data_IF_400494025646
#
_entry.id   IF_400494025646
#
_cell.length_a   1.000
_cell.length_b   1.000
_cell.length_c   1.000
_cell.angle_alpha   90.00
_cell.angle_beta   90.00
_cell.angle_gamma   90.00
#
_symmetry.space_group_name_H-M   'P 1'
#
loop_
_entity.id
_entity.type
_entity.pdbx_description
1 polymer ?
#
# COMPACT_ATOMS: atom_id res chain seq x y z
N UNK A 1 -21.25 3.63 -38.36
CA UNK A 1 -20.90 3.99 -36.54
C UNK A 1 -20.78 3.40 -35.70
N UNK A 2 -19.64 2.93 -35.37
CA UNK A 2 -19.09 2.46 -34.01
C UNK A 2 -18.60 3.09 -33.26
N UNK A 3 -19.22 3.56 -32.42
CA UNK A 3 -19.25 4.54 -31.04
C UNK A 3 -18.16 3.91 -30.37
N UNK A 4 -17.08 4.18 -30.38
CA UNK A 4 -16.19 3.86 -29.13
C UNK A 4 -16.60 3.69 -28.00
N UNK A 5 -16.98 3.11 -27.23
CA UNK A 5 -17.34 2.63 -25.91
C UNK A 5 -15.62 2.75 -25.15
N UNK A 6 -15.88 4.04 -24.78
CA UNK A 6 -15.29 4.72 -23.65
C UNK A 6 -15.38 4.17 -22.67
N UNK A 7 -14.20 3.48 -21.83
CA UNK A 7 -14.25 2.88 -21.03
C UNK A 7 -15.02 3.94 -19.87
N UNK A 8 -16.44 3.87 -19.25
CA UNK A 8 -16.83 4.81 -18.47
C UNK A 8 -16.02 4.93 -16.88
N UNK A 9 -15.36 5.88 -16.36
CA UNK A 9 -14.47 6.27 -15.44
C UNK A 9 -15.70 5.41 -14.44
N UNK A 10 -14.32 4.19 -13.84
CA UNK A 10 -15.65 3.17 -12.87
C UNK A 10 -15.63 3.92 -11.46
N UNK A 11 -15.09 5.18 -11.23
CA UNK A 11 -15.08 5.44 -10.07
C UNK A 11 -15.81 6.67 -9.98
N UNK A 12 -16.95 7.24 -10.25
CA UNK A 12 -17.20 9.16 -10.22
C UNK A 12 -17.45 8.91 -8.34
N UNK A 13 -16.58 10.00 -8.11
CA UNK A 13 -16.47 10.98 -6.90
C UNK A 13 -16.48 12.00 -6.76
N UNK A 14 -17.33 12.94 -6.10
CA UNK A 14 -17.28 14.68 -6.58
C UNK A 14 -15.49 14.94 -6.14
N UNK A 15 -15.24 16.06 -7.08
CA UNK A 15 -13.95 16.57 -6.83
C UNK A 15 -13.77 18.17 -6.64
N UNK A 16 -15.24 18.48 -6.48
CA UNK A 16 -15.49 19.72 -6.16
C UNK A 16 -14.67 20.12 -4.54
N UNK A 17 -14.78 21.24 -4.26
CA UNK A 17 -14.40 22.01 -2.98
C UNK A 17 -15.11 21.58 -2.05
N UNK A 18 -16.08 21.75 -2.08
CA UNK A 18 -17.32 21.04 -1.04
C UNK A 18 -17.41 20.19 -0.62
N UNK A 19 -16.78 18.93 -1.65
CA UNK A 19 -16.66 17.41 -0.82
C UNK A 19 -15.43 16.82 -0.39
N UNK A 20 -14.41 18.00 -0.58
CA UNK A 20 -13.04 18.00 0.31
C UNK A 20 -13.35 18.32 1.71
N UNK A 21 -14.54 18.69 1.89
CA UNK A 21 -14.62 20.13 3.53
C UNK A 21 -14.38 19.01 4.58
N UNK A 22 -14.23 17.46 4.90
CA UNK A 22 -13.60 16.92 5.69
C UNK A 22 -11.78 16.68 5.99
N UNK A 23 -11.22 16.95 4.35
CA UNK A 23 -10.18 16.89 4.53
C UNK A 23 -9.30 17.99 4.80
N UNK A 24 -8.50 17.51 5.52
CA UNK A 24 -7.37 18.90 6.25
C UNK A 24 -6.31 18.89 6.02
N UNK A 25 -5.74 18.68 4.44
CA UNK A 25 -4.63 18.28 3.97
C UNK A 25 -4.85 17.79 2.69
N UNK A 26 -4.13 18.48 1.51
CA UNK A 26 -4.53 18.44 0.22
C UNK A 26 -4.50 16.87 -0.37
N UNK A 27 -5.54 16.69 -0.96
CA UNK A 27 -5.51 15.01 -1.43
C UNK A 27 -5.58 15.04 -2.96
N UNK A 28 -4.18 14.54 -3.64
CA UNK A 28 -4.95 14.30 -5.56
C UNK A 28 -4.97 12.46 -5.50
N UNK A 29 -6.49 12.13 -5.92
CA UNK A 29 -6.67 10.86 -6.07
C UNK A 29 -6.43 10.74 -7.71
N UNK A 30 -5.10 9.52 -7.83
CA UNK A 30 -5.06 8.91 -9.33
C UNK A 30 -5.87 7.86 -9.96
N UNK A 31 -5.93 7.51 -10.62
CA UNK A 31 -6.69 6.15 -10.96
C UNK A 31 -5.89 4.94 -10.78
N UNK A 32 -4.72 4.78 -10.95
CA UNK A 32 -3.08 3.87 -10.74
C UNK A 32 -2.18 4.04 -9.57
N UNK A 33 -1.81 3.78 -9.22
CA UNK A 33 -0.31 4.23 -8.92
C UNK A 33 0.98 4.56 -9.74
N UNK A 34 0.85 3.98 -10.89
CA UNK A 34 1.58 4.29 -11.92
C UNK A 34 1.65 5.99 -12.33
N UNK A 35 0.36 6.21 -12.49
CA UNK A 35 0.18 7.50 -12.68
C UNK A 35 0.33 8.65 -12.05
N UNK A 36 -0.09 8.27 -10.29
CA UNK A 36 0.43 8.84 -9.18
C UNK A 36 2.07 9.00 -9.15
N UNK A 37 2.76 8.12 -9.66
CA UNK A 37 4.38 7.93 -9.64
C UNK A 37 5.23 8.85 -10.45
N UNK A 38 4.10 9.03 -11.63
CA UNK A 38 4.62 10.00 -12.86
C UNK A 38 3.99 11.34 -12.75
N UNK A 39 3.24 11.14 -11.94
CA UNK A 39 2.63 12.93 -11.10
C UNK A 39 3.85 13.62 -10.16
N UNK A 40 4.42 12.18 -9.44
CA UNK A 40 5.68 12.79 -8.35
C UNK A 40 6.59 13.08 -9.32
N UNK A 41 7.37 12.14 -9.87
CA UNK A 41 8.18 12.02 -10.48
C UNK A 41 8.68 13.39 -11.21
N UNK A 42 7.49 13.68 -12.31
CA UNK A 42 7.44 14.67 -12.56
C UNK A 42 7.60 16.36 -12.11
N UNK A 43 7.11 16.61 -10.66
CA UNK A 43 7.02 17.17 -9.90
C UNK A 43 8.85 17.54 -9.16
N UNK A 44 9.51 16.48 -8.77
CA UNK A 44 10.78 16.56 -8.45
C UNK A 44 11.51 16.93 -9.86
N UNK A 45 10.98 16.60 -11.01
CA UNK A 45 12.16 16.91 -11.88
C UNK A 45 11.75 17.93 -12.57
N UNK A 46 10.78 18.66 -12.17
CA UNK A 46 10.73 20.11 -12.78
C UNK A 46 11.15 20.96 -11.37
N UNK A 47 11.83 20.43 -10.63
CA UNK A 47 12.55 21.05 -9.02
C UNK A 47 13.80 21.09 -9.56
N UNK A 48 14.44 19.53 -9.85
CA UNK A 48 15.97 19.60 -10.16
C UNK A 48 16.28 20.78 -11.64
N UNK A 49 14.94 20.92 -12.70
CA UNK A 49 15.25 21.67 -13.69
C UNK A 49 15.16 23.23 -13.04
N UNK A 50 14.69 23.40 -12.36
CA UNK A 50 14.08 25.09 -12.01
C UNK A 50 15.42 25.17 -11.24
N UNK A 51 16.10 24.56 -10.13
CA UNK A 51 17.34 25.00 -9.45
C UNK A 51 18.68 24.21 -10.55
N UNK A 52 18.63 24.35 -11.28
CA UNK A 52 19.66 23.97 -12.30
C UNK A 52 19.71 25.14 -13.16
N UNK A 53 18.48 25.77 -13.69
CA UNK A 53 18.84 26.58 -13.96
C UNK A 53 18.86 27.72 -13.28
N UNK A 54 18.79 28.25 -12.03
CA UNK A 54 19.39 28.97 -11.16
C UNK A 54 20.38 28.80 -11.01
N UNK A 55 21.10 28.14 -11.15
CA UNK A 55 22.28 27.65 -10.75
C UNK A 55 23.04 27.38 -9.55
N UNK A 56 21.57 26.51 -8.64
CA UNK A 56 21.74 26.35 -7.33
C UNK A 56 21.13 25.03 -6.81
N UNK A 57 21.67 24.31 -5.98
CA UNK A 57 21.06 22.72 -5.60
C UNK A 57 19.96 22.49 -5.20
N UNK A 58 19.44 21.29 -5.95
CA UNK A 58 18.35 20.86 -5.74
C UNK A 58 18.49 19.80 -4.16
N UNK A 59 17.95 20.24 -3.04
CA UNK A 59 17.69 18.92 -1.65
C UNK A 59 16.13 18.56 -1.71
N UNK A 60 16.92 16.78 -1.50
CA UNK A 60 15.45 16.02 -2.31
C UNK A 60 15.73 15.20 -0.92
N UNK A 61 14.24 15.20 0.21
CA UNK A 61 14.35 13.83 1.13
C UNK A 61 13.50 12.51 0.16
N UNK A 62 14.43 11.74 0.43
CA UNK A 62 13.77 10.35 0.02
C UNK A 62 13.53 9.16 0.56
N UNK A 63 12.05 8.26 0.21
CA UNK A 63 12.13 7.58 0.67
C UNK A 63 11.96 6.05 0.38
N UNK A 64 12.05 4.84 1.10
CA UNK A 64 12.47 3.77 0.58
C UNK A 64 11.09 2.78 0.43
N UNK A 65 11.21 1.80 -0.04
CA UNK A 65 10.07 0.43 -0.02
C UNK A 65 9.38 0.48 -1.29
N UNK A 66 8.60 -0.20 -1.44
CA UNK A 66 7.30 -0.03 -2.11
C UNK A 66 7.32 0.65 -3.01
N UNK A 67 6.56 1.74 -2.56
CA UNK A 67 5.62 2.85 -2.71
C UNK A 67 6.46 3.70 -3.75
N UNK A 68 7.81 4.02 -3.51
CA UNK A 68 8.87 5.27 -4.35
C UNK A 68 9.29 4.64 -5.09
N UNK A 69 9.26 3.13 -5.36
CA UNK A 69 10.42 2.14 -6.65
C UNK A 69 9.66 3.02 -8.22
N UNK A 70 8.34 3.25 -8.23
CA UNK A 70 7.72 3.82 -9.61
C UNK A 70 8.40 5.02 -10.40
N UNK A 71 8.39 5.60 -8.66
CA UNK A 71 9.08 7.12 -9.25
C UNK A 71 10.48 6.99 -9.60
N UNK A 72 11.07 6.27 -8.82
CA UNK A 72 12.49 6.28 -9.35
C UNK A 72 12.49 5.64 -10.73
N UNK A 73 11.73 4.67 -11.22
CA UNK A 73 11.99 4.34 -12.58
C UNK A 73 11.62 5.45 -13.82
N UNK A 74 10.32 6.09 -13.29
CA UNK A 74 10.54 7.18 -13.81
C UNK A 74 11.76 8.88 -13.98
N UNK A 75 12.05 8.81 -12.38
CA UNK A 75 13.34 9.84 -12.65
C UNK A 75 14.48 9.12 -13.26
N UNK A 76 14.87 7.65 -13.40
CA UNK A 76 15.95 7.35 -14.12
C UNK A 76 15.48 7.02 -16.09
N UNK A 77 14.31 7.39 -16.39
CA UNK A 77 14.09 7.52 -17.82
C UNK A 77 13.85 8.69 -18.05
N UNK A 78 13.83 9.90 -16.95
CA UNK A 78 14.07 11.24 -17.38
C UNK A 78 14.97 11.44 -17.77
N UNK A 79 16.38 11.03 -16.40
CA UNK A 79 17.40 11.18 -16.93
C UNK A 79 18.02 10.68 -18.12
N UNK A 80 17.87 9.10 -18.79
CA UNK A 80 18.39 8.69 -19.62
C UNK A 80 17.93 8.91 -20.94
N UNK A 81 16.24 9.37 -20.85
CA UNK A 81 15.73 9.70 -22.27
C UNK A 81 15.60 11.30 -22.58
N UNK A 82 15.12 12.26 -21.64
CA UNK A 82 15.06 13.86 -21.81
C UNK A 82 16.30 14.09 -21.01
N UNK A 83 17.18 13.48 -20.63
CA UNK A 83 18.92 14.67 -20.41
C UNK A 83 18.34 15.39 -19.04
N UNK A 84 17.45 14.39 -17.94
CA UNK A 84 17.58 15.51 -17.05
C UNK A 84 18.78 15.21 -15.83
N UNK A 85 19.75 16.26 -15.47
CA UNK A 85 20.89 15.79 -14.53
C UNK A 85 20.83 15.90 -13.40
N UNK A 86 21.35 14.90 -12.48
CA UNK A 86 21.42 15.14 -10.65
C UNK A 86 22.58 15.46 -10.36
N UNK A 87 23.69 16.06 -11.59
CA UNK A 87 25.24 16.30 -10.76
C UNK A 87 24.70 17.98 -9.89
N UNK A 88 24.22 18.35 -9.89
CA UNK A 88 23.30 19.13 -8.79
C UNK A 88 22.43 18.97 -7.76
N UNK A 89 22.03 17.93 -7.61
CA UNK A 89 21.16 17.12 -6.60
C UNK A 89 21.79 17.26 -5.47
N UNK A 90 21.43 17.12 -4.05
CA UNK A 90 21.80 16.49 -2.84
C UNK A 90 20.69 15.87 -2.30
N UNK A 91 20.94 14.43 -1.60
CA UNK A 91 19.73 13.36 -1.09
C UNK A 91 19.88 13.17 0.11
N UNK A 92 18.79 13.08 0.86
CA UNK A 92 19.00 13.00 2.10
C UNK A 92 17.98 11.63 2.12
N UNK A 93 18.24 10.68 2.66
CA UNK A 93 17.09 9.17 2.86
C UNK A 93 16.60 9.53 4.09
N UNK A 94 15.08 9.08 4.35
CA UNK A 94 14.83 9.42 5.83
C UNK A 94 15.20 8.49 6.99
N UNK A 95 15.81 7.08 6.42
CA UNK A 95 16.08 6.25 7.49
C UNK A 95 17.13 5.04 6.97
N UNK A 96 17.56 4.08 7.83
CA UNK A 96 18.71 3.22 7.86
C UNK A 96 18.21 1.98 9.07
N UNK A 97 17.76 1.02 8.40
CA UNK A 97 17.77 -0.06 9.82
C UNK A 97 19.05 -0.10 10.55
N UNK A 98 19.21 -0.77 11.82
CA UNK A 98 20.40 -0.71 12.81
C UNK A 98 20.90 -1.97 13.70
N UNK A 99 21.06 -2.81 14.25
CA UNK A 99 22.55 -2.33 12.66
C UNK A 99 22.16 -2.78 10.79
N UNK A 100 22.82 -2.12 10.12
CA UNK A 100 22.71 -2.94 9.15
C UNK A 100 23.82 -2.26 8.40
N UNK A 101 24.63 -3.90 7.67
CA UNK A 101 25.85 -3.34 6.56
C UNK A 101 25.08 -3.00 5.17
N UNK A 102 25.71 -1.64 4.37
CA UNK A 102 25.66 -1.07 3.36
C UNK A 102 25.51 -2.53 2.16
N UNK A 103 25.53 -3.43 1.92
CA UNK A 103 25.84 -4.23 1.00
C UNK A 103 24.80 -5.42 1.20
N UNK A 104 23.99 -5.70 2.29
CA UNK A 104 22.92 -6.60 2.78
C UNK A 104 21.90 -5.92 1.71
N UNK A 105 21.34 -7.03 1.52
CA UNK A 105 19.77 -7.21 0.64
C UNK A 105 18.88 -6.44 1.28
N UNK A 106 19.02 -5.92 2.62
CA UNK A 106 17.89 -5.33 3.44
C UNK A 106 18.29 -3.96 3.87
N UNK A 107 19.50 -3.34 3.29
CA UNK A 107 19.72 -2.23 3.18
C UNK A 107 19.62 -1.39 2.47
N UNK A 108 18.79 0.07 2.91
CA UNK A 108 18.85 1.30 2.35
C UNK A 108 19.40 1.94 1.51
N UNK A 109 20.67 1.71 1.70
CA UNK A 109 21.71 2.11 0.63
C UNK A 109 21.49 0.88 -0.18
N UNK A 110 21.85 0.20 -0.70
CA UNK A 110 21.64 -1.16 -1.53
C UNK A 110 20.29 -1.07 -2.62
N UNK A 111 19.01 -0.71 -1.55
CA UNK A 111 17.71 -0.52 -2.03
C UNK A 111 18.14 0.70 -3.01
N UNK A 112 18.47 1.91 -2.62
CA UNK A 112 18.92 3.54 -3.65
C UNK A 112 19.36 3.22 -4.20
N UNK A 113 20.40 2.34 -4.57
CA UNK A 113 21.81 2.31 -5.52
C UNK A 113 21.21 1.51 -6.32
N UNK A 114 20.33 0.29 -6.23
CA UNK A 114 19.51 -0.12 -7.08
C UNK A 114 18.46 0.41 -7.75
N UNK A 115 17.74 0.81 -7.13
CA UNK A 115 16.65 1.73 -8.13
C UNK A 115 16.90 3.12 -8.66
N UNK A 116 17.71 3.54 -7.93
CA UNK A 116 18.10 5.22 -8.42
C UNK A 116 19.34 4.99 -8.69
N UNK A 117 20.33 5.40 -7.61
CA UNK A 117 21.88 5.80 -8.00
C UNK A 117 22.67 5.35 -8.60
N UNK A 118 22.62 4.05 -8.79
CA UNK A 118 23.97 3.55 -9.68
C UNK A 118 22.99 3.91 -11.39
N UNK A 119 22.16 4.18 -11.85
CA UNK A 119 21.47 4.72 -13.02
C UNK A 119 20.97 6.17 -13.42
N UNK A 120 21.89 6.89 -12.36
CA UNK A 120 22.12 8.49 -13.10
C UNK A 120 23.80 9.41 -12.07
N UNK A 121 23.25 10.13 -12.95
CA UNK A 121 24.49 11.26 -13.27
C UNK A 121 24.94 11.78 -11.55
N UNK A 122 24.33 11.52 -10.30
CA UNK A 122 24.29 12.28 -9.21
C UNK A 122 26.20 12.06 -8.77
N UNK A 123 25.93 12.76 -7.64
CA UNK A 123 28.26 12.73 -7.20
C UNK A 123 27.56 11.74 -5.91
N UNK A 124 28.39 11.28 -5.70
CA UNK A 124 28.21 10.31 -4.52
C UNK A 124 28.58 11.05 -3.46
N UNK A 125 29.11 12.14 -2.93
CA UNK A 125 29.44 13.00 -1.79
C UNK A 125 28.18 13.73 -1.64
N UNK A 126 27.34 13.94 -2.66
CA UNK A 126 25.91 14.52 -2.56
C UNK A 126 24.61 13.30 -2.04
N UNK A 127 25.20 11.95 -1.65
CA UNK A 127 23.97 11.29 -1.90
C UNK A 127 24.31 10.91 0.12
N UNK A 128 23.31 10.92 1.21
CA UNK A 128 23.48 11.05 2.03
C UNK A 128 22.07 9.76 2.91
N UNK A 129 22.83 8.67 2.95
CA UNK A 129 22.00 7.83 3.82
C UNK A 129 22.38 7.33 4.91
N UNK A 130 21.71 7.24 6.59
CA UNK A 130 21.76 6.96 7.43
C UNK A 130 22.73 6.20 7.91
N UNK A 131 23.72 5.99 8.67
CA UNK A 131 24.62 4.90 8.67
C UNK A 131 24.27 3.89 9.66
N UNK A 132 24.06 2.52 9.32
CA UNK A 132 23.59 1.40 10.55
C UNK A 132 24.95 1.02 10.53
N UNK A 133 26.60 0.88 10.25
CA UNK A 133 27.03 0.47 10.68
C UNK A 133 28.27 1.06 11.69
N UNK A 134 27.47 2.21 12.63
CA UNK A 134 28.12 2.91 13.39
C UNK A 134 28.14 1.83 14.71
N UNK A 135 29.12 2.63 15.56
CA UNK A 135 29.00 1.94 16.89
C UNK A 135 27.96 2.67 17.58
N UNK A 136 27.22 2.37 18.80
CA UNK A 136 26.39 2.59 19.29
C UNK A 136 26.31 3.86 19.91
N UNK A 137 27.52 4.27 20.82
CA UNK A 137 27.97 5.32 21.05
C UNK A 137 28.38 6.85 20.30
N UNK A 138 28.29 6.33 19.23
CA UNK A 138 28.80 7.55 17.86
C UNK A 138 27.34 8.04 17.44
N UNK A 139 26.18 6.80 17.50
CA UNK A 139 24.77 7.08 16.80
C UNK A 139 24.18 8.85 16.85
N UNK A 140 24.35 9.18 18.38
CA UNK A 140 24.07 10.58 18.95
C UNK A 140 24.60 11.27 17.77
N UNK A 141 25.59 11.62 18.17
CA UNK A 141 26.72 12.88 17.21
C UNK A 141 26.34 12.77 16.32
N UNK A 142 26.51 11.20 15.13
CA UNK A 142 25.90 10.82 13.87
C UNK A 142 24.68 11.69 13.54
N UNK A 143 23.61 11.49 14.23
CA UNK A 143 22.87 12.50 13.71
C UNK A 143 22.44 13.85 14.03
N UNK A 144 23.04 14.36 14.77
CA UNK A 144 23.51 15.85 15.28
C UNK A 144 24.24 15.99 13.90
N UNK A 145 25.05 15.62 13.46
CA UNK A 145 26.11 15.90 12.26
C UNK A 145 25.05 16.11 10.77
N UNK A 146 24.12 14.80 10.91
CA UNK A 146 23.05 14.60 9.73
C UNK A 146 22.32 16.16 9.92
N UNK A 147 21.79 16.10 10.58
CA UNK A 147 20.77 17.79 10.52
C UNK A 147 21.75 18.32 10.27
N UNK A 148 23.10 18.68 11.21
CA UNK A 148 23.73 20.15 10.24
C UNK A 148 23.88 20.21 8.59
N UNK A 149 23.99 18.90 8.28
CA UNK A 149 24.06 18.88 6.69
C UNK A 149 23.07 18.92 6.06
N UNK A 150 21.97 18.75 6.70
CA UNK A 150 20.53 18.88 5.71
C UNK A 150 20.71 20.88 6.12
N UNK A 151 20.71 21.38 7.30
CA UNK A 151 20.82 22.67 7.35
C UNK A 151 21.95 23.65 6.73
N UNK A 152 22.96 22.66 6.46
CA UNK A 152 23.95 23.28 5.29
C UNK A 152 23.82 23.23 3.92
N UNK A 153 23.15 22.63 3.68
CA UNK A 153 22.62 22.60 1.90
C UNK A 153 21.34 23.34 1.92
N UNK A 154 20.84 24.05 2.62
CA UNK A 154 19.46 25.08 2.98
C UNK A 154 18.56 24.37 3.45
N UNK A 155 17.82 23.50 3.62
CA UNK A 155 16.98 22.54 3.96
C UNK A 155 16.70 21.79 2.84
N UNK A 156 15.87 20.67 3.09
CA UNK A 156 15.18 20.13 2.21
C UNK A 156 14.25 20.72 1.07
N UNK A 157 14.17 21.03 0.03
CA UNK A 157 13.24 21.43 -1.02
C UNK A 157 12.05 20.57 -1.17
N UNK A 158 12.09 19.56 -1.38
CA UNK A 158 10.80 18.09 -1.75
C UNK A 158 11.04 17.09 -0.75
N UNK A 159 10.51 16.68 0.50
CA UNK A 159 10.49 15.34 1.12
C UNK A 159 9.58 14.24 0.53
N UNK A 160 9.38 13.47 -0.25
CA UNK A 160 8.97 12.16 -0.02
C UNK A 160 8.57 11.35 0.69
N UNK A 161 7.64 10.96 1.23
CA UNK A 161 7.32 9.83 2.25
C UNK A 161 6.25 9.02 2.08
N UNK A 162 6.39 7.93 2.29
CA UNK A 162 5.45 6.83 2.46
C UNK A 162 4.72 6.64 3.73
N UNK A 163 3.59 5.60 3.93
CA UNK A 163 3.04 5.73 5.14
C UNK A 163 2.31 4.11 5.49
N UNK A 164 3.07 3.93 6.68
CA UNK A 164 3.12 2.52 7.48
C UNK A 164 1.26 2.28 7.99
N UNK A 165 1.45 0.90 7.82
CA UNK A 165 -0.16 0.63 8.65
C UNK A 165 -0.77 1.26 10.03
N UNK A 166 0.36 1.84 10.24
CA UNK A 166 0.11 2.53 12.29
C UNK A 166 0.11 4.24 11.77
N UNK A 167 0.30 4.49 10.69
CA UNK A 167 0.35 5.98 10.10
C UNK A 167 2.01 6.18 10.60
N UNK A 168 2.63 5.81 10.41
CA UNK A 168 4.68 6.44 10.77
C UNK A 168 4.71 6.81 9.61
N UNK A 169 5.60 7.65 9.82
CA UNK A 169 6.60 8.48 8.40
C UNK A 169 7.81 8.35 8.96
N UNK A 170 8.93 7.37 7.71
CA UNK A 170 9.84 7.10 8.17
C UNK A 170 9.67 5.96 8.92
N UNK A 171 10.68 5.93 10.41
CA UNK A 171 10.61 4.90 11.55
C UNK A 171 9.89 5.90 12.82
N UNK A 172 9.49 6.51 12.48
CA UNK A 172 7.95 7.71 13.55
C UNK A 172 7.30 6.89 14.19
N UNK A 173 7.16 6.26 14.51
CA UNK A 173 6.41 5.46 15.47
C UNK A 173 4.99 5.84 16.34
N UNK A 174 4.12 5.49 16.59
CA UNK A 174 3.41 5.62 17.32
C UNK A 174 3.85 6.52 18.70
N UNK A 175 3.57 7.59 19.08
CA UNK A 175 4.45 8.32 19.96
C UNK A 175 5.57 9.17 19.91
N UNK A 176 5.65 9.00 18.99
CA UNK A 176 6.95 9.72 18.57
C UNK A 176 6.35 11.98 18.34
N UNK A 177 7.36 12.41 19.04
CA UNK A 177 7.35 14.04 18.93
C UNK A 177 6.88 14.76 17.66
N UNK A 178 6.07 15.95 17.40
CA UNK A 178 6.28 16.59 16.39
C UNK A 178 7.86 17.57 16.31
N UNK A 179 8.18 17.59 17.71
CA UNK A 179 9.71 18.26 17.18
C UNK A 179 10.50 17.22 17.45
N UNK A 180 10.32 16.36 17.65
CA UNK A 180 11.64 15.26 17.25
C UNK A 180 12.63 15.29 16.34
N UNK A 181 13.84 15.26 16.44
CA UNK A 181 15.20 15.40 15.32
C UNK A 181 15.27 13.96 14.89
N UNK A 182 16.30 13.49 13.99
CA UNK A 182 16.88 12.53 13.67
C UNK A 182 17.55 11.66 15.03
N UNK A 183 17.39 10.68 14.93
CA UNK A 183 17.58 10.06 16.19
C UNK A 183 17.43 8.21 15.57
N UNK A 184 18.46 7.48 16.70
CA UNK A 184 18.21 5.81 16.87
C UNK A 184 16.35 5.55 17.77
N UNK A 185 15.92 4.62 16.91
CA UNK A 185 14.46 4.06 17.44
C UNK A 185 14.82 3.08 17.57
N UNK A 186 13.64 2.44 18.59
CA UNK A 186 13.31 0.99 18.58
C UNK A 186 11.81 0.61 17.38
N UNK A 187 11.95 -0.11 16.09
CA UNK A 187 11.05 -0.42 15.60
C UNK A 187 9.50 -0.93 16.57
N UNK A 188 8.45 -0.72 15.79
CA UNK A 188 7.25 -1.21 16.68
C UNK A 188 7.15 -2.50 16.03
N UNK A 189 6.24 -3.18 16.69
CA UNK A 189 6.12 -4.75 16.21
C UNK A 189 5.29 -5.24 14.88
N UNK A 190 4.40 -3.94 14.65
CA UNK A 190 3.95 -3.89 13.62
C UNK A 190 4.60 -3.49 12.34
N UNK A 191 5.53 -2.60 12.84
CA UNK A 191 6.47 -2.40 11.73
C UNK A 191 7.37 -3.42 11.47
N UNK A 192 7.47 -4.41 12.27
CA UNK A 192 8.88 -5.55 11.76
C UNK A 192 7.61 -6.68 11.44
N UNK A 193 6.55 -6.55 11.69
CA UNK A 193 5.12 -7.70 10.60
C UNK A 193 5.85 -7.20 9.38
N UNK A 194 5.15 -6.22 9.16
CA UNK A 194 5.19 -5.44 8.07
C UNK A 194 6.43 -5.53 6.94
N UNK A 195 7.24 -5.95 7.34
CA UNK A 195 8.90 -5.97 7.37
C UNK A 195 8.62 -7.73 6.92
N UNK A 196 8.64 -8.41 7.87
CA UNK A 196 8.79 -9.80 8.25
C UNK A 196 9.40 -10.86 6.60
N UNK A 197 8.01 -10.09 6.03
CA UNK A 197 8.23 -11.02 4.61
C UNK A 197 9.45 -10.68 3.99
N UNK A 198 10.15 -9.55 3.84
CA UNK A 198 11.17 -8.86 3.32
C UNK A 198 12.20 -9.58 4.08
N UNK A 199 12.80 -9.95 5.25
CA UNK A 199 13.25 -10.46 5.61
C UNK A 199 13.63 -12.06 6.12
N UNK A 200 12.70 -12.66 5.55
CA UNK A 200 12.61 -13.76 5.57
C UNK A 200 12.30 -14.40 7.51
N UNK A 201 11.37 -13.71 7.83
CA UNK A 201 11.20 -14.02 9.47
C UNK A 201 10.99 -12.96 10.15
N UNK A 202 10.33 -13.00 11.15
CA UNK A 202 10.40 -11.66 11.84
C UNK A 202 11.38 -11.30 13.04
N UNK A 203 12.79 -12.32 13.45
CA UNK A 203 13.28 -12.70 14.10
C UNK A 203 14.51 -12.29 13.32
N UNK A 204 14.60 -11.95 12.08
CA UNK A 204 15.57 -11.27 11.20
C UNK A 204 15.44 -10.04 11.12
N UNK A 205 14.15 -9.50 11.17
CA UNK A 205 13.89 -8.02 10.98
C UNK A 205 14.70 -7.42 12.25
N UNK A 206 15.70 -6.27 12.34
CA UNK A 206 15.79 -5.74 13.02
C UNK A 206 15.48 -4.84 14.03
N UNK A 207 16.00 -4.54 15.40
CA UNK A 207 14.92 -4.12 16.18
C UNK A 207 15.12 -2.58 16.24
N UNK A 208 16.06 -1.96 15.92
CA UNK A 208 16.29 -0.50 15.57
C UNK A 208 16.62 0.18 14.26
N UNK A 209 15.97 1.56 14.15
CA UNK A 209 16.45 2.30 13.34
C UNK A 209 17.53 3.32 13.75
N UNK A 210 17.79 4.37 12.43
CA UNK A 210 18.47 5.30 12.51
C UNK A 210 16.86 6.30 11.29
N UNK A 211 16.59 6.91 12.21
CA UNK A 211 15.47 7.87 11.30
C UNK A 211 15.26 8.98 11.51
N UNK A 212 15.31 9.68 10.15
CA UNK A 212 14.76 11.26 10.34
C UNK A 212 13.75 11.47 11.58
N UNK A 213 13.69 12.94 12.01
CA UNK A 213 12.38 12.90 13.28
C UNK A 213 11.68 13.93 12.78
N UNK A 214 9.71 13.50 13.23
CA UNK A 214 9.11 14.40 12.44
C UNK A 214 9.09 16.14 12.32
N UNK A 215 10.22 16.48 13.22
CA UNK A 215 10.22 17.94 13.26
C UNK A 215 11.45 18.10 12.08
N UNK A 216 12.06 16.87 11.64
CA UNK A 216 13.10 17.30 10.27
C UNK A 216 12.42 17.10 9.37
N UNK A 217 11.37 16.25 9.00
CA UNK A 217 10.67 16.02 8.14
C UNK A 217 9.78 17.35 7.76
N UNK A 218 8.63 17.64 8.44
CA UNK A 218 8.31 18.85 8.96
C UNK A 218 8.97 20.68 8.63
N UNK A 219 10.14 20.66 8.46
CA UNK A 219 11.29 21.96 8.40
C UNK A 219 11.63 21.41 6.80
N UNK A 220 10.96 20.65 5.63
CA UNK A 220 11.23 20.75 4.55
C UNK A 220 10.10 21.99 4.12
N UNK A 221 10.47 22.15 2.72
CA UNK A 221 9.98 23.34 2.18
C UNK A 221 8.66 23.01 1.46
N UNK A 222 8.33 21.08 0.96
CA UNK A 222 7.35 20.67 0.38
C UNK A 222 7.47 19.55 1.06
N UNK A 223 6.23 18.84 1.17
CA UNK A 223 5.87 17.53 1.47
C UNK A 223 5.28 16.85 0.91
N UNK A 224 5.94 15.68 0.15
CA UNK A 224 4.32 14.94 -0.39
C UNK A 224 4.98 13.13 -0.33
N UNK A 225 3.53 13.52 0.19
CA UNK A 225 2.81 11.11 0.89
C UNK A 225 2.59 10.88 -0.01
N UNK A 226 2.99 9.35 -0.23
CA UNK A 226 2.33 8.96 -1.19
C UNK A 226 2.19 7.35 -0.54
N UNK A 227 0.96 6.98 -0.85
CA UNK A 227 0.15 5.53 -0.63
C UNK A 227 -0.75 5.11 -1.34
N UNK A 228 -0.49 3.44 -1.43
CA UNK A 228 -1.14 2.52 -2.66
C UNK A 228 -1.68 1.86 -1.69
N UNK A 229 -3.05 0.95 -2.47
CA UNK A 229 -3.54 -0.12 -2.12
C UNK A 229 -4.76 -0.01 -1.27
N UNK A 230 -5.35 -0.90 -1.27
CA UNK A 230 -6.37 -0.92 0.20
C UNK A 230 -5.96 -1.06 1.66
N UNK A 231 -4.87 -1.65 1.62
CA UNK A 231 -4.03 -1.71 2.73
C UNK A 231 -3.95 -0.73 3.68
N UNK A 232 -3.80 0.43 3.24
CA UNK A 232 -3.68 1.53 3.34
C UNK A 232 -5.08 2.56 3.50
N UNK A 233 -5.79 2.25 3.26
CA UNK A 233 -7.10 3.26 2.97
C UNK A 233 -7.77 3.77 4.58
N UNK A 234 -7.15 2.75 5.38
CA UNK A 234 -8.14 3.17 7.00
C UNK A 234 -7.40 4.11 7.71
N UNK A 235 -5.92 4.01 7.12
CA UNK A 235 -4.54 4.88 8.02
C UNK A 235 -4.71 6.50 6.95
N UNK A 236 -4.84 6.36 5.90
CA UNK A 236 -5.07 7.30 5.38
C UNK A 236 -6.05 8.55 5.65
N UNK A 237 -7.74 7.42 5.51
CA UNK A 237 -8.88 8.29 6.20
C UNK A 237 -8.52 8.85 7.56
N UNK A 238 -7.79 8.16 8.44
CA UNK A 238 -6.85 8.83 9.92
C UNK A 238 -6.07 9.85 9.37
N UNK A 239 -5.16 9.56 8.74
CA UNK A 239 -4.57 11.09 8.21
C UNK A 239 -4.64 12.03 7.59
N UNK A 240 -5.90 12.13 7.00
CA UNK A 240 -6.46 13.22 6.03
C UNK A 240 -7.71 13.94 6.85
N UNK A 241 -8.24 13.05 7.28
CA UNK A 241 -9.88 13.17 7.93
C UNK A 241 -9.71 13.46 9.36
N UNK A 242 -9.18 12.88 10.10
CA UNK A 242 -8.94 12.56 11.10
C UNK A 242 -8.03 13.75 12.01
N UNK A 243 -8.12 13.80 13.87
CA UNK A 243 -7.61 14.72 14.39
C UNK A 243 -6.18 14.21 14.53
N UNK A 244 -5.21 15.47 14.95
CA UNK A 244 -3.67 15.14 15.05
C UNK A 244 -3.49 14.67 16.16
N UNK A 245 -2.86 13.39 16.22
CA UNK A 245 -2.61 12.66 17.60
C UNK A 245 -1.39 12.03 17.38
N UNK A 246 -0.70 12.17 18.41
CA UNK A 246 1.12 11.25 18.54
C UNK A 246 0.80 9.76 18.41
N UNK A 247 0.02 9.19 18.54
CA UNK A 247 -0.66 7.99 17.87
C UNK A 247 -0.59 7.41 16.26
N UNK A 248 -0.52 8.80 15.61
CA UNK A 248 -0.60 8.55 14.15
C UNK A 248 0.08 9.82 13.56
N UNK A 249 1.53 9.84 13.37
CA UNK A 249 2.31 10.70 12.91
C UNK A 249 1.83 10.94 11.93
N UNK A 250 1.67 10.71 11.10
CA UNK A 250 1.20 11.23 9.53
C UNK A 250 -0.05 12.12 9.70
N UNK A 251 -0.13 12.34 10.90
CA UNK A 251 -1.51 13.54 10.93
C UNK A 251 -0.85 14.59 11.37
N UNK A 252 0.20 14.27 11.59
CA UNK A 252 1.05 16.02 11.83
C UNK A 252 1.45 16.82 10.69
N UNK A 253 1.10 15.92 9.38
CA UNK A 253 1.46 16.60 8.31
C UNK A 253 0.38 17.77 8.07
N UNK A 254 -0.79 17.58 8.70
CA UNK A 254 -1.98 18.73 8.62
C UNK A 254 -1.46 20.01 8.85
N UNK A 255 -0.34 20.22 10.18
CA UNK A 255 0.51 21.61 10.39
C UNK A 255 1.25 22.10 9.41
N UNK A 256 1.70 21.69 8.00
CA UNK A 256 1.99 21.94 7.47
C UNK A 256 1.78 22.43 6.02
N UNK A 257 1.86 23.82 5.91
CA UNK A 257 1.43 24.82 4.87
C UNK A 257 1.48 23.91 3.56
N UNK A 258 2.65 23.59 2.64
CA UNK A 258 2.69 23.02 1.98
C UNK A 258 3.24 21.15 1.43
N UNK A 259 1.89 20.73 2.04
CA UNK A 259 1.92 19.03 1.71
C UNK A 259 0.74 18.69 1.39
N UNK A 260 1.03 17.53 0.58
CA UNK A 260 -0.07 16.98 -0.21
C UNK A 260 0.08 15.07 0.07
N UNK A 261 -1.24 14.59 -0.34
CA UNK A 261 -1.07 13.31 -0.28
C UNK A 261 -1.38 13.08 -1.50
N UNK A 262 -0.69 11.88 -2.19
CA UNK A 262 -0.71 11.56 -3.68
C UNK A 262 -1.39 9.76 -3.17
N UNK A 263 -2.41 9.39 -4.26
CA UNK A 263 -3.02 7.96 -3.35
C UNK A 263 -3.63 7.64 -4.28
N UNK A 264 -3.38 6.32 -4.80
CA UNK A 264 -4.34 5.37 -5.74
C UNK A 264 -5.66 5.28 -5.82
N UNK A 265 -6.86 5.16 -6.11
CA UNK A 265 -8.19 4.55 -6.08
C UNK A 265 -8.33 3.89 -4.82
N UNK A 266 -7.34 2.91 -4.72
CA UNK A 266 -7.64 1.60 -4.02
C UNK A 266 -7.16 2.63 -2.03
N UNK A 267 -6.25 2.98 -2.27
CA UNK A 267 -5.74 3.62 -1.05
C UNK A 267 -6.49 5.03 -0.18
N UNK A 268 -7.51 5.58 -1.19
CA UNK A 268 -8.66 6.57 -1.34
C UNK A 268 -9.58 6.01 -1.05
N UNK A 269 -9.59 4.31 -0.59
CA UNK A 269 -11.28 4.09 -0.86
C UNK A 269 -12.34 3.96 0.70
N UNK A 270 -11.62 4.87 1.85
CA UNK A 270 -11.96 5.15 3.23
C UNK A 270 -12.54 6.31 3.09
N UNK A 271 -11.48 7.60 2.24
CA UNK A 271 -12.18 8.83 2.67
C UNK A 271 -13.10 9.06 2.43
N UNK A 272 -14.29 10.08 2.92
CA UNK A 272 -15.66 10.51 2.71
C UNK A 272 -16.29 10.81 1.66
N UNK A 273 -15.49 11.32 0.59
CA UNK A 273 -15.91 11.28 -0.80
C UNK A 273 -15.73 10.45 -1.43
N UNK A 274 -14.78 9.33 -1.23
CA UNK A 274 -15.09 8.07 -2.14
C UNK A 274 -16.05 7.38 -1.38
N UNK A 275 -15.86 6.97 -0.31
CA UNK A 275 -17.01 6.32 0.58
C UNK A 275 -18.38 6.23 0.63
N UNK A 276 -18.31 7.65 1.21
CA UNK A 276 -19.83 8.05 1.75
C UNK A 276 -20.08 9.23 0.94
N UNK A 277 -20.06 9.58 -0.51
CA UNK A 277 -20.13 10.66 -1.10
C UNK A 277 -21.15 11.83 -0.94
N UNK A 278 -22.60 10.52 -0.68
CA UNK A 278 -23.27 11.84 -0.10
C UNK A 278 -23.80 12.72 1.14
N UNK A 279 -22.54 11.85 2.28
CA UNK A 279 -22.58 12.76 3.55
C UNK A 279 -21.44 14.61 2.77
N UNK A 280 -20.97 14.37 1.48
CA UNK A 280 -19.98 15.25 1.39
C UNK A 280 -20.76 16.43 0.26
N UNK A 281 -21.38 16.01 -0.60
CA UNK A 281 -22.09 16.55 -1.77
C UNK A 281 -23.05 15.90 -2.16
N UNK A 282 -23.85 16.55 -3.28
CA UNK A 282 -24.49 15.76 -4.33
C UNK A 282 -24.36 14.89 -4.86
N UNK A 283 -25.29 13.78 -5.23
CA UNK A 283 -24.60 12.59 -6.39
C UNK A 283 -25.58 12.53 -7.37
N UNK A 284 -24.91 12.11 -8.12
CA UNK A 284 -25.47 11.32 -8.80
C UNK A 284 -25.64 9.57 -8.83
N UNK A 285 -26.99 9.45 -8.31
CA UNK A 285 -27.43 8.33 -8.47
C UNK A 285 -27.88 7.10 -9.47
N UNK A 286 -26.43 6.23 -9.05
CA UNK A 286 -26.85 4.94 -10.39
C UNK A 286 -26.92 3.62 -9.58
N UNK A 287 -27.03 2.63 -9.88
CA UNK A 287 -27.25 1.51 -9.11
C UNK A 287 -26.87 0.90 -7.98
N UNK A 288 -25.08 1.26 -8.26
CA UNK A 288 -24.21 0.72 -7.61
C UNK A 288 -23.67 1.50 -6.22
N UNK A 289 -24.33 2.81 -6.53
CA UNK A 289 -24.23 3.97 -5.75
C UNK A 289 -25.38 4.24 -4.59
N UNK A 290 -26.53 3.55 -5.06
CA UNK A 290 -27.82 2.87 -4.04
C UNK A 290 -27.74 2.21 -3.24
N UNK A 291 -27.13 1.00 -4.15
CA UNK A 291 -27.02 -0.26 -3.17
C UNK A 291 -25.53 0.30 -2.02
N UNK A 292 -24.42 0.36 -2.37
CA UNK A 292 -23.83 0.68 -1.51
C UNK A 292 -24.27 1.77 -0.28
N UNK A 293 -24.98 3.06 -0.76
CA UNK A 293 -25.66 3.62 0.27
C UNK A 293 -26.63 3.08 1.18
N UNK A 294 -27.30 1.95 0.71
CA UNK A 294 -28.48 1.29 1.42
C UNK A 294 -27.70 0.00 2.22
N UNK A 295 -26.74 -0.29 1.83
CA UNK A 295 -26.11 -1.59 2.59
C UNK A 295 -25.23 -0.34 4.04
N UNK A 296 -24.32 0.26 3.34
CA UNK A 296 -23.85 1.46 4.71
C UNK A 296 -25.00 1.45 5.60
N UNK A 297 -26.39 2.30 5.46
CA UNK A 297 -27.08 2.80 6.40
C UNK A 297 -27.76 1.52 6.67
N UNK A 298 -27.46 0.17 6.24
CA UNK A 298 -28.24 -0.88 6.83
C UNK A 298 -27.13 -1.47 8.15
N UNK A 299 -26.01 -1.63 7.79
CA UNK A 299 -24.83 -1.84 8.64
C UNK A 299 -24.88 -1.12 9.77
N UNK A 300 -24.74 0.59 9.78
CA UNK A 300 -24.64 2.06 10.45
C UNK A 300 -26.06 1.42 11.44
N UNK A 301 -26.66 1.37 11.31
CA UNK A 301 -28.12 1.53 12.61
C UNK A 301 -28.63 -0.05 12.73
N UNK A 302 -27.49 -1.14 12.35
CA UNK A 302 -27.65 -2.58 12.88
C UNK A 302 -29.42 -2.83 12.19
N UNK A 303 -29.56 -1.85 10.96
CA UNK A 303 -31.05 -3.00 10.86
C UNK A 303 -31.00 -3.33 9.31
N UNK A 304 -32.16 -4.24 9.38
CA UNK A 304 -31.86 -5.46 8.00
C UNK A 304 -32.70 -4.24 6.83
N UNK A 305 -32.02 -4.53 5.73
CA UNK A 305 -32.61 -3.35 4.72
C UNK A 305 -33.91 -3.14 4.21
N UNK A 306 -34.73 -4.32 4.82
CA UNK A 306 -36.42 -3.90 4.30
C UNK A 306 -36.59 -2.98 5.45
N UNK A 307 -36.32 -2.53 6.60
CA UNK A 307 -36.65 -2.55 7.64
C UNK A 307 -36.41 -0.99 7.62
N UNK A 308 -35.75 0.05 6.76
CA UNK A 308 -35.23 1.01 6.45
C UNK A 308 -36.32 1.96 6.42
N UNK A 309 -35.76 3.42 7.01
CA UNK A 309 -37.17 4.17 6.80
C UNK A 309 -36.92 5.06 5.93
N UNK A 310 -37.63 6.25 5.58
CA UNK A 310 -37.60 7.56 4.69
C UNK A 310 -36.97 8.35 5.84
N UNK A 311 -36.88 8.35 6.98
CA UNK A 311 -36.23 8.71 8.03
C UNK A 311 -34.82 8.96 8.33
N UNK A 312 -34.65 7.34 8.20
CA UNK A 312 -33.10 6.83 8.77
C UNK A 312 -32.36 7.24 7.02
N UNK A 313 -32.85 7.07 6.04
CA UNK A 313 -32.19 7.94 4.43
C UNK A 313 -32.29 9.47 4.92
N UNK A 314 -33.54 10.08 5.73
CA UNK A 314 -32.97 11.68 5.43
C UNK A 314 -31.69 12.46 6.45
N UNK A 315 -32.06 11.40 7.33
CA UNK A 315 -31.09 11.90 8.66
C UNK A 315 -29.54 11.46 8.54
N UNK A 316 -28.99 10.86 7.34
CA UNK A 316 -27.66 10.31 7.34
C UNK A 316 -27.78 10.81 5.82
N UNK A 317 -28.02 12.18 5.61
CA UNK A 317 -27.48 13.10 3.80
C UNK A 317 -28.11 12.06 2.86
N UNK A 318 -29.29 11.39 2.68
CA UNK A 318 -29.70 10.85 1.51
C UNK A 318 -30.81 11.05 0.81
N UNK A 319 -31.83 12.45 1.56
CA UNK A 319 -32.81 13.09 1.18
C UNK A 319 -32.81 13.03 0.04
N UNK A 320 -32.18 13.48 -0.95
CA UNK A 320 -31.77 13.69 -2.26
C UNK A 320 -32.06 12.62 -2.99
N UNK A 321 -32.25 11.45 -2.84
CA UNK A 321 -32.24 10.31 -3.00
C UNK A 321 -33.80 9.40 -2.88
N UNK A 322 -34.12 9.99 -1.65
CA UNK A 322 -35.85 9.63 -1.43
C UNK A 322 -36.69 10.65 -2.23
N UNK A 323 -36.05 11.59 -2.81
CA UNK A 323 -36.73 12.86 -3.59
C UNK A 323 -36.78 12.39 -4.63
N UNK A 324 -35.76 11.39 -5.56
CA UNK A 324 -35.90 10.73 -6.68
C UNK A 324 -36.05 9.61 -6.96
N UNK A 325 -36.20 8.85 -5.79
CA UNK A 325 -36.66 7.52 -6.25
C UNK A 325 -38.33 7.66 -5.41
N UNK A 326 -38.71 8.20 -4.43
CA UNK A 326 -40.11 8.19 -4.00
C UNK A 326 -40.15 7.69 -2.55
N UNK A 327 -39.49 6.56 -2.75
CA UNK A 327 -39.79 6.06 -0.97
C UNK A 327 -38.42 5.06 -0.67
N UNK A 328 -38.10 4.83 0.57
CA UNK A 328 -37.52 3.89 1.44
C UNK A 328 -37.82 2.53 1.03
N UNK A 329 -39.44 2.33 1.07
CA UNK A 329 -39.73 0.38 0.66
C UNK A 329 -39.19 0.77 -0.48
N UNK A 330 -39.38 1.91 -2.19
CA UNK A 330 -39.08 0.77 -3.21
C UNK A 330 -37.51 0.71 -3.52
N UNK A 331 -36.48 1.64 -2.71
CA UNK A 331 -35.38 1.45 -2.60
C UNK A 331 -34.70 -0.02 -1.99
N UNK A 332 -35.22 -0.04 -0.95
CA UNK A 332 -34.97 -1.04 0.01
C UNK A 332 -34.80 -2.65 -0.95
N UNK A 333 -36.64 -2.66 -1.16
CA UNK A 333 -36.60 -3.51 -1.88
C UNK A 333 -36.05 -3.42 -3.48
N UNK A 334 -35.75 -2.97 -4.13
CA UNK A 334 -35.04 -2.88 -5.53
C UNK A 334 -33.28 -3.36 -4.99
N UNK A 335 -32.80 -2.99 -3.76
CA UNK A 335 -31.42 -3.32 -3.04
C UNK A 335 -31.28 -4.72 -2.37
N UNK A 336 -32.39 -5.07 -2.19
CA UNK A 336 -32.57 -6.67 -1.28
C UNK A 336 -32.35 -7.23 -2.87
N UNK A 337 -33.54 -7.11 -3.65
CA UNK A 337 -34.29 -7.81 -5.08
C UNK A 337 -32.36 -7.89 -5.94
N UNK A 338 -31.53 -7.13 -5.74
CA UNK A 338 -30.24 -7.29 -5.97
C UNK A 338 -29.24 -8.14 -5.61
N UNK A 339 -29.28 -8.30 -4.05
CA UNK A 339 -28.28 -9.05 -3.05
C UNK A 339 -29.52 -10.55 -3.65
N UNK A 340 -30.35 -10.88 -3.73
CA UNK A 340 -30.95 -11.71 -3.51
C UNK A 340 -30.87 -12.71 -4.79
N UNK A 341 -30.55 -11.81 -6.14
CA UNK A 341 -30.46 -12.40 -7.04
C UNK A 341 -29.26 -13.27 -7.32
N UNK A 342 -27.86 -12.46 -6.46
CA UNK A 342 -26.56 -13.17 -6.58
C UNK A 342 -26.27 -14.52 -6.04
N UNK A 343 -27.22 -14.77 -5.18
CA UNK A 343 -27.35 -16.17 -4.64
C UNK A 343 -27.86 -17.33 -5.79
N UNK A 344 -26.62 -17.77 -5.72
CA UNK A 344 -26.89 -19.17 -6.80
C UNK A 344 -26.56 -20.21 -6.49
N UNK A 345 -27.16 -21.37 -6.42
CA UNK A 345 -26.91 -22.84 -6.57
C UNK A 345 -25.69 -23.61 -7.95
N UNK A 346 -25.79 -22.11 -9.33
CA UNK A 346 -24.77 -22.58 -10.42
C UNK A 346 -24.07 -21.69 -11.03
N UNK A 347 -22.61 -21.33 -9.99
CA UNK A 347 -21.75 -20.71 -9.90
C UNK A 347 -21.14 -20.43 -11.56
N UNK A 348 -21.09 -21.28 -12.27
CA UNK A 348 -20.72 -21.27 -13.66
C UNK A 348 -21.53 -21.07 -14.51
N UNK A 349 -23.13 -20.62 -13.71
CA UNK A 349 -24.09 -20.28 -14.31
C UNK A 349 -24.98 -21.98 -15.26
N UNK A 350 -26.77 -21.42 -14.85
CA UNK A 350 -27.49 -23.16 -15.55
C UNK A 350 -27.81 -23.40 -16.68
N UNK A 351 -27.11 -24.42 -17.52
CA UNK A 351 -27.33 -24.10 -18.59
C UNK A 351 -28.65 -24.60 -18.88
N UNK A 352 -29.54 -24.59 -20.27
CA UNK A 352 -30.85 -24.13 -21.06
C UNK A 352 -31.83 -23.85 -19.48
N UNK A 353 -31.25 -22.58 -18.90
CA UNK A 353 -32.07 -21.93 -18.27
C UNK A 353 -32.18 -20.60 -18.60
N UNK A 354 -33.40 -19.80 -18.20
CA UNK A 354 -33.63 -18.21 -18.15
C UNK A 354 -32.28 -17.68 -17.35
N UNK A 355 -31.58 -16.80 -17.86
CA UNK A 355 -30.46 -16.56 -16.97
C UNK A 355 -30.76 -14.70 -16.99
N UNK A 356 -31.82 -13.99 -17.05
CA UNK A 356 -32.36 -13.11 -17.44
C UNK A 356 -32.33 -12.22 -15.92
N UNK A 357 -32.27 -12.81 -14.47
CA UNK A 357 -32.06 -12.44 -13.43
C UNK A 357 -31.25 -13.22 -12.38
N UNK A 358 -29.77 -14.10 -13.15
CA UNK A 358 -29.38 -14.46 -12.63
C UNK A 358 -27.55 -13.97 -12.27
N UNK A 359 -26.61 -14.43 -11.70
CA UNK A 359 -25.32 -13.67 -12.02
C UNK A 359 -24.65 -13.63 -12.64
N UNK A 360 -24.86 -15.35 -13.32
CA UNK A 360 -23.84 -15.57 -13.97
C UNK A 360 -24.60 -16.33 -15.56
N UNK A 361 -24.15 -16.00 -16.38
CA UNK A 361 -24.69 -16.08 -17.99
C UNK A 361 -24.94 -17.54 -17.84
N UNK A 362 -25.50 -18.53 -19.05
CA UNK A 362 -25.62 -19.46 -18.97
C UNK A 362 -24.62 -20.33 -20.12
N UNK A 363 -24.58 -19.02 -20.91
CA UNK A 363 -23.42 -19.71 -22.21
C UNK A 363 -22.05 -18.72 -21.66
N UNK A 364 -21.17 -19.32 -22.35
CA UNK A 364 -21.05 -20.92 -22.73
C UNK A 364 -21.14 -21.80 -21.93
N UNK A 365 -21.30 -23.12 -21.93
CA UNK A 365 -21.09 -24.40 -21.00
C UNK A 365 -20.47 -26.01 -21.47
N UNK A 366 -20.01 -26.35 -21.15
CA UNK A 366 -18.75 -26.41 -19.79
C UNK A 366 -18.40 -24.76 -19.85
N UNK A 367 -17.94 -24.19 -19.15
CA UNK A 367 -17.04 -23.18 -19.03
C UNK A 367 -15.38 -23.35 -18.56
N UNK A 368 -14.57 -22.79 -19.00
CA UNK A 368 -13.34 -22.48 -18.55
C UNK A 368 -13.36 -21.45 -16.92
N UNK A 369 -12.64 -21.92 -15.89
CA UNK A 369 -12.77 -20.95 -14.89
C UNK A 369 -11.32 -21.36 -14.53
N UNK A 370 -10.28 -20.01 -14.41
CA UNK A 370 -8.98 -19.94 -13.64
C UNK A 370 -8.99 -18.67 -12.46
N UNK A 371 -8.64 -19.64 -11.36
CA UNK A 371 -9.07 -19.12 -9.52
C UNK A 371 -7.19 -18.50 -9.79
N UNK A 372 -7.24 -17.56 -9.23
CA UNK A 372 -5.99 -16.85 -8.86
C UNK A 372 -6.10 -16.69 -7.16
N UNK A 373 -5.24 -18.07 -6.77
CA UNK A 373 -5.08 -18.38 -5.39
C UNK A 373 -4.39 -17.56 -4.52
N UNK A 374 -3.76 -16.41 -3.70
CA UNK A 374 -2.43 -16.15 -3.30
C UNK A 374 -2.08 -17.30 -2.30
N UNK A 375 -2.51 -18.21 -1.46
CA UNK A 375 -2.18 -19.62 -0.79
C UNK A 375 -3.08 -20.62 -1.44
N UNK A 376 -2.02 -22.02 -1.36
CA UNK A 376 -3.18 -23.54 -1.54
C UNK A 376 -4.32 -23.46 -0.47
N UNK A 377 -4.26 -23.07 1.14
CA UNK A 377 -5.16 -23.07 1.65
C UNK A 377 -5.98 -22.06 1.63
N UNK A 378 -6.47 -20.99 0.69
CA UNK A 378 -7.16 -19.62 0.80
C UNK A 378 -8.41 -19.98 -0.17
N UNK A 379 -7.80 -20.75 -1.14
CA UNK A 379 -8.94 -20.96 -2.02
C UNK A 379 -9.73 -21.97 -1.76
N UNK A 380 -9.30 -23.05 -0.59
CA UNK A 380 -9.68 -24.34 0.27
C UNK A 380 -11.09 -23.94 0.83
N UNK A 381 -10.40 -22.95 2.23
CA UNK A 381 -10.80 -22.10 2.89
C UNK A 381 -12.19 -21.21 2.75
N UNK A 382 -11.43 -20.22 1.87
CA UNK A 382 -12.70 -19.29 1.39
C UNK A 382 -13.83 -19.77 0.32
N UNK A 383 -13.59 -20.39 -0.55
CA UNK A 383 -14.44 -20.34 -1.67
C UNK A 383 -14.36 -22.50 -2.42
N UNK A 384 -13.54 -23.00 -1.97
CA UNK A 384 -13.64 -24.69 -1.23
C UNK A 384 -14.99 -25.33 -2.61
N UNK A 385 -15.78 -25.01 -1.51
CA UNK A 385 -17.47 -25.48 -2.18
C UNK A 385 -17.95 -24.71 -2.94
N UNK A 386 -17.67 -23.22 -3.67
CA UNK A 386 -18.08 -23.11 -4.92
C UNK A 386 -16.96 -23.99 -6.32
N UNK A 387 -15.72 -23.97 -6.20
CA UNK A 387 -15.05 -24.98 -6.90
C UNK A 387 -15.76 -26.08 -7.17
N UNK A 388 -15.70 -26.80 -5.98
CA UNK A 388 -16.63 -27.73 -5.85
C UNK A 388 -17.92 -28.22 -6.91
N UNK A 389 -18.31 -27.02 -6.85
CA UNK A 389 -19.79 -27.04 -7.47
C UNK A 389 -19.88 -26.50 -8.79
N UNK A 390 -18.72 -25.95 -9.11
CA UNK A 390 -18.25 -25.79 -10.87
C UNK A 390 -17.81 -27.02 -11.15
N UNK A 391 -17.05 -27.66 -10.51
CA UNK A 391 -16.32 -29.30 -10.93
C UNK A 391 -17.66 -30.03 -11.00
N UNK A 392 -18.48 -30.18 -9.94
CA UNK A 392 -19.28 -30.76 -10.62
C UNK A 392 -20.50 -30.72 -11.42
N UNK A 393 -20.41 -29.63 -11.75
CA UNK A 393 -21.63 -29.22 -12.57
C UNK A 393 -21.19 -29.24 -14.01
N UNK A 394 -19.57 -29.79 -14.27
CA UNK A 394 -19.17 -30.63 -14.99
C UNK A 394 -18.29 -29.23 -16.17
N UNK A 395 -17.98 -28.29 -15.11
CA UNK A 395 -16.82 -26.86 -15.74
C UNK A 395 -15.63 -27.31 -15.80
N UNK A 396 -14.82 -27.06 -16.07
CA UNK A 396 -13.76 -27.23 -16.50
C UNK A 396 -12.77 -25.94 -15.38
N UNK A 397 -12.20 -26.55 -14.31
CA UNK A 397 -11.25 -25.47 -13.78
C UNK A 397 -10.20 -25.97 -13.03
N UNK A 398 -9.72 -24.29 -13.22
CA UNK A 398 -7.78 -24.59 -13.03
C UNK A 398 -7.65 -22.80 -11.90
N UNK A 399 -6.85 -23.93 -10.65
CA UNK A 399 -6.45 -22.91 -9.85
C UNK A 399 -4.62 -22.72 -9.72
N UNK A 400 -4.42 -21.38 -10.75
CA UNK A 400 -3.48 -20.91 -10.29
C UNK A 400 -2.83 -20.57 -9.01
N UNK A 401 -1.87 -21.14 -8.38
CA UNK A 401 -1.34 -20.63 -6.88
C UNK A 401 -0.37 -19.65 -6.90
N UNK A 402 -0.37 -18.11 -7.00
CA UNK A 402 0.33 -17.29 -6.81
C UNK A 402 1.11 -16.98 -5.90
N UNK A 403 1.68 -17.76 -5.79
CA UNK A 403 3.02 -18.26 -4.43
C UNK A 403 4.44 -18.03 -5.03
N UNK A 404 5.53 -17.22 -4.30
CA UNK A 404 6.93 -17.61 -4.64
C UNK A 404 7.31 -18.32 -4.42
N UNK A 405 7.36 -19.40 -4.05
CA UNK A 405 7.45 -20.39 -3.57
C UNK A 405 8.22 -20.26 -2.25
N UNK A 406 9.15 -19.00 -1.98
CA UNK A 406 10.10 -18.68 -1.23
C UNK A 406 9.89 -18.48 0.20
N UNK A 407 8.90 -18.42 0.66
CA UNK A 407 7.54 -17.66 1.86
C UNK A 407 7.03 -19.29 2.50
N UNK A 408 6.87 -20.33 1.90
CA UNK A 408 6.16 -21.48 1.94
C UNK A 408 6.71 -22.53 2.94
N UNK A 409 7.84 -22.27 2.92
CA UNK A 409 8.84 -23.61 3.89
C UNK A 409 10.00 -22.83 4.94
N UNK A 410 9.47 -22.87 5.71
CA UNK A 410 10.57 -22.31 6.61
C UNK A 410 11.62 -23.11 6.97
N UNK A 411 12.65 -22.80 7.56
CA UNK A 411 13.99 -23.57 7.74
C UNK A 411 13.85 -24.63 8.94
N UNK A 412 12.79 -24.55 9.93
CA UNK A 412 12.28 -24.92 11.04
C UNK A 412 11.51 -26.04 10.21
N UNK A 413 10.45 -25.95 9.60
CA UNK A 413 9.64 -26.71 8.29
C UNK A 413 10.17 -27.50 8.08
N UNK A 414 11.55 -27.52 7.07
CA UNK A 414 12.60 -28.39 6.73
C UNK A 414 13.09 -29.46 7.37
N UNK A 415 13.71 -28.95 8.76
CA UNK A 415 14.26 -29.79 9.83
C UNK A 415 13.19 -30.41 9.98
N UNK A 416 12.28 -30.23 10.12
CA UNK A 416 10.89 -30.97 11.47
C UNK A 416 10.64 -31.65 10.64
N UNK A 417 10.67 -31.89 9.02
CA UNK A 417 9.97 -32.82 7.90
C UNK A 417 11.35 -34.21 7.98
N UNK A 418 12.62 -33.48 7.89
CA UNK A 418 13.67 -34.39 7.87
C UNK A 418 14.00 -35.27 9.08
N UNK A 419 13.73 -34.72 10.25
CA UNK A 419 13.93 -35.35 11.46
C UNK A 419 12.71 -36.48 11.49
N UNK A 420 11.79 -36.31 11.27
CA UNK A 420 10.58 -37.20 11.03
C UNK A 420 10.70 -38.02 10.12
N UNK A 421 11.18 -37.69 8.74
CA UNK A 421 11.93 -38.86 8.09
C UNK A 421 13.14 -39.96 8.33
N UNK A 422 13.75 -38.78 9.16
CA UNK A 422 15.30 -40.14 9.46
C UNK A 422 14.38 -41.10 10.69
N UNK A 423 13.69 -40.67 11.38
CA UNK A 423 13.13 -41.09 12.17
C UNK A 423 12.24 -42.43 11.97
N UNK A 424 11.19 -42.05 10.85
CA UNK A 424 10.57 -43.38 9.99
C UNK A 424 11.64 -44.45 9.54
N UNK A 425 12.58 -43.76 8.57
CA UNK A 425 13.30 -44.70 7.93
C UNK A 425 14.85 -44.87 8.26
N UNK A 426 15.12 -45.38 9.45
CA UNK A 426 16.50 -45.44 10.10
C UNK A 426 17.41 -45.86 9.65
N UNK A 427 17.00 -46.92 8.74
CA UNK A 427 18.06 -47.74 8.32
C UNK A 427 18.64 -47.04 6.37
N UNK A 428 17.97 -45.93 6.11
CA UNK A 428 18.03 -44.97 5.21
C UNK A 428 19.35 -44.18 4.92
N UNK A 429 20.81 -44.52 5.06
CA UNK A 429 21.56 -43.79 5.02
C UNK A 429 21.98 -42.70 3.89
N UNK A 430 21.34 -42.59 2.85
CA UNK A 430 21.21 -41.66 2.10
C UNK A 430 20.46 -40.40 2.71
N UNK A 431 19.28 -41.05 3.37
CA UNK A 431 18.33 -39.46 3.86
C UNK A 431 19.30 -38.85 5.16
N UNK A 432 19.76 -39.78 6.17
CA UNK A 432 20.66 -39.30 7.00
C UNK A 432 21.96 -38.27 6.56
N UNK A 433 22.43 -38.64 5.47
CA UNK A 433 23.61 -37.89 4.79
C UNK A 433 22.39 -36.19 4.39
N UNK A 434 21.84 -36.77 3.76
CA UNK A 434 21.56 -35.24 3.06
C UNK A 434 20.66 -34.43 4.59
N UNK A 435 20.27 -35.12 5.51
CA UNK A 435 20.11 -34.63 6.69
C UNK A 435 21.05 -33.63 7.88
N UNK A 436 22.25 -34.20 7.49
CA UNK A 436 23.52 -33.70 7.95
C UNK A 436 23.83 -32.42 7.01
N UNK A 437 23.73 -32.77 5.77
CA UNK A 437 24.35 -31.72 4.77
C UNK A 437 23.50 -30.30 5.15
N UNK A 438 22.09 -30.67 5.04
CA UNK A 438 20.76 -29.91 4.90
C UNK A 438 21.13 -28.79 6.18
N UNK A 439 21.43 -29.74 7.64
CA UNK A 439 21.75 -28.71 8.39
C UNK A 439 22.93 -28.27 8.94
N UNK A 440 23.57 -28.42 8.12
CA UNK A 440 24.70 -28.17 8.14
C UNK A 440 25.02 -26.64 7.40
N UNK A 441 24.22 -26.95 5.67
CA UNK A 441 23.76 -25.48 5.31
C UNK A 441 23.20 -24.79 5.79
N UNK A 442 21.75 -24.64 6.48
CA UNK A 442 21.35 -23.89 7.05
C UNK A 442 21.84 -23.07 8.38
N UNK A 443 22.54 -24.21 9.09
CA UNK A 443 23.56 -23.41 10.02
C UNK A 443 24.40 -22.66 9.87
N UNK A 444 25.36 -22.77 8.49
CA UNK A 444 25.76 -21.56 7.57
C UNK A 444 25.45 -20.38 6.48
N UNK A 445 24.00 -20.61 6.47
CA UNK A 445 23.64 -20.01 5.57
C UNK A 445 22.92 -18.41 6.60
N UNK A 446 23.08 -17.04 5.73
CA UNK A 446 22.82 -16.18 6.43
C UNK A 446 21.26 -15.35 5.88
N UNK A 447 20.83 -14.75 6.81
CA UNK A 447 19.25 -14.51 6.71
C UNK A 447 19.33 -13.77 5.09
N UNK A 448 18.70 -14.87 4.29
CA UNK A 448 18.33 -13.79 2.70
C UNK A 448 19.45 -14.67 1.68
N UNK A 449 20.05 -15.05 1.80
CA UNK A 449 20.87 -16.03 0.80
C UNK A 449 19.94 -16.96 0.41
N UNK A 450 19.87 -17.34 -1.08
CA UNK A 450 19.15 -18.39 -1.88
C UNK A 450 19.78 -19.71 -1.89
N UNK A 451 18.67 -20.45 -1.49
CA UNK A 451 18.60 -22.16 -1.27
C UNK A 451 18.73 -22.61 -2.28
#
# INVERSE_FOLDING_TARGET
>A
MAEVLTKENTYEFPKDEESRKFEKIETHIHDNSEDASFYVANEIAELIRQRQRQGKHAVLGLATGSTPTKVYDFLVKFHKEEGLSFKNVITFNLDEYYPMEPDSIHSYVRFMKEHLFDHIDIKPANVHVPDGTLDKEDVREYCKAYEQKIEQAGGIDIQVLGIGRTGHIGFNEPGSTLTSKTRLVRLDRVTRLDAASDFFGLENVPIKAITMGVGTIMAAKRIILMAWGEGKSEVIHYAVEGRIRESVPATFLQNHDNCSFILDHAAASSLARVNTPWLVSECKWNERLIKKATLWLSEKLSKAILKLTNEDYNEYGMGNLIAEIGSAEHINLMVFNQLQSTITGWPGGKPNADDSARPERKDPYPKRSLIFSPHPDDDVISMGGTLLRLVDQGHEVHVAYQTSGNIAVFDDEVIRFLDFATDVQQDNVTLQKQFQDVRAFLNSKKPGEVD
#
